data_IF_875061325875
#
_entry.id   IF_875061325875
#
_cell.length_a   1.000
_cell.length_b   1.000
_cell.length_c   1.000
_cell.angle_alpha   90.00
_cell.angle_beta   90.00
_cell.angle_gamma   90.00
#
_symmetry.space_group_name_H-M   'P 1'
#
loop_
_entity.id
_entity.type
_entity.pdbx_description
1 polymer ?
#
# COMPACT_ATOMS: atom_id res chain seq x y z
N UNK A 1 -1.10 1.66 -6.01
CA UNK A 1 -0.68 1.63 -4.36
C UNK A 1 0.45 2.42 -4.02
N UNK A 2 0.29 2.86 -2.34
CA UNK A 2 1.97 3.63 -2.37
C UNK A 2 2.56 2.70 -2.08
N UNK A 3 4.11 2.56 -2.22
CA UNK A 3 5.14 2.65 -1.48
C UNK A 3 6.12 3.05 -1.56
N UNK A 4 6.84 3.17 -0.01
CA UNK A 4 7.96 3.93 0.97
C UNK A 4 8.09 3.44 2.00
N UNK A 5 9.42 2.90 2.28
CA UNK A 5 9.92 2.11 3.12
C UNK A 5 10.89 3.16 4.14
N UNK A 6 11.18 3.87 3.80
CA UNK A 6 12.39 4.92 3.94
C UNK A 6 11.75 6.07 5.24
N UNK A 7 12.49 5.85 6.32
CA UNK A 7 11.56 6.58 7.36
C UNK A 7 11.35 8.39 7.10
N UNK A 8 11.43 8.91 6.03
CA UNK A 8 11.19 10.21 5.48
C UNK A 8 10.08 10.19 4.85
N UNK A 9 9.52 8.85 4.27
CA UNK A 9 8.28 8.47 3.70
C UNK A 9 7.36 7.96 3.92
N UNK A 10 7.62 7.18 4.98
CA UNK A 10 6.49 6.15 6.06
C UNK A 10 5.09 6.83 6.40
N UNK A 11 5.50 8.28 7.10
CA UNK A 11 4.18 9.20 7.28
C UNK A 11 3.50 9.99 6.23
N UNK A 12 4.22 10.08 5.27
CA UNK A 12 3.55 10.96 3.96
C UNK A 12 2.66 9.83 3.29
N UNK A 13 3.27 8.71 2.86
CA UNK A 13 2.89 7.47 2.61
C UNK A 13 1.61 7.30 2.88
N UNK A 14 1.67 6.47 4.16
CA UNK A 14 0.67 6.08 5.12
C UNK A 14 -0.81 7.18 4.79
N UNK A 15 -0.41 8.64 5.11
CA UNK A 15 -1.17 9.29 5.47
C UNK A 15 -2.28 9.76 4.33
N UNK A 16 -1.50 10.17 3.05
CA UNK A 16 -1.96 10.62 1.54
C UNK A 16 -2.76 9.16 1.17
N UNK A 17 -1.97 7.97 1.40
CA UNK A 17 -2.66 6.47 0.69
C UNK A 17 -3.89 6.32 1.66
N UNK A 18 -3.90 6.54 2.69
CA UNK A 18 -5.55 6.71 3.31
C UNK A 18 -6.60 7.84 3.29
N UNK A 19 -5.98 9.03 2.97
CA UNK A 19 -7.32 9.74 2.33
C UNK A 19 -7.11 9.64 0.98
N UNK A 20 -6.88 8.68 0.21
CA UNK A 20 -7.22 8.31 -1.08
C UNK A 20 -7.49 7.06 -0.86
N UNK A 21 -8.56 6.37 -0.01
CA UNK A 21 -8.65 5.31 -0.08
C UNK A 21 -8.06 4.23 -0.57
N UNK A 22 -6.26 4.48 -0.61
CA UNK A 22 -5.30 3.53 -0.98
C UNK A 22 -4.95 2.42 -0.54
N UNK A 23 -4.48 1.04 -0.85
CA UNK A 23 -3.41 0.30 -0.33
C UNK A 23 -1.93 1.29 0.05
N UNK A 24 -1.30 0.83 0.97
CA UNK A 24 0.64 1.41 1.24
C UNK A 24 1.24 -0.25 1.69
N UNK A 25 2.28 0.46 1.31
CA UNK A 25 3.31 -0.35 2.36
C UNK A 25 4.56 1.06 2.83
N UNK A 26 4.48 0.95 4.00
CA UNK A 26 5.31 2.11 4.73
C UNK A 26 6.42 1.43 5.33
N UNK A 27 6.45 -0.05 6.06
CA UNK A 27 7.38 -0.46 6.51
C UNK A 27 8.39 -0.89 6.10
N UNK A 28 8.23 -2.28 5.55
CA UNK A 28 9.43 -3.07 4.47
C UNK A 28 8.21 -3.73 3.35
N UNK A 29 8.64 -3.67 2.55
CA UNK A 29 8.16 -4.48 1.00
C UNK A 29 9.30 -6.38 1.73
N UNK A 30 7.87 -7.13 1.68
CA UNK A 30 8.02 -8.89 1.64
C UNK A 30 7.98 -9.35 0.30
N UNK A 31 9.12 -10.09 -0.17
CA UNK A 31 9.23 -10.52 -1.07
C UNK A 31 8.07 -11.69 -1.35
N UNK A 32 7.22 -11.39 -3.02
CA UNK A 32 6.68 -11.88 -3.51
C UNK A 32 5.11 -11.71 -2.53
N UNK A 33 5.47 -10.04 -2.41
CA UNK A 33 3.91 -9.44 -1.94
C UNK A 33 2.84 -9.18 -3.13
N UNK A 34 3.40 -9.28 -4.23
CA UNK A 34 2.39 -9.05 -5.46
C UNK A 34 2.65 -10.31 -6.39
N UNK A 35 3.97 -10.80 -6.83
CA UNK A 35 4.04 -11.98 -7.71
C UNK A 35 3.80 -13.29 -6.66
N UNK A 36 3.30 -13.28 -5.57
CA UNK A 36 2.98 -14.60 -4.39
C UNK A 36 1.68 -14.10 -3.69
N UNK A 37 1.06 -13.18 -4.05
CA UNK A 37 -0.54 -12.45 -3.41
C UNK A 37 -0.82 -13.72 -2.19
N UNK A 38 -1.16 -14.85 -3.29
CA UNK A 38 -1.96 -15.76 -2.67
C UNK A 38 -1.48 -16.18 -0.93
N UNK A 39 0.13 -16.77 -1.04
CA UNK A 39 0.87 -16.56 0.12
C UNK A 39 0.53 -15.38 0.93
N UNK A 40 0.81 -14.62 0.72
CA UNK A 40 0.39 -12.77 1.44
C UNK A 40 -0.97 -12.87 1.62
N UNK A 41 -1.71 -13.25 1.21
CA UNK A 41 -3.10 -13.25 1.52
C UNK A 41 -3.62 -14.38 2.81
N UNK A 42 -2.84 -15.32 2.60
CA UNK A 42 -3.12 -16.60 3.96
C UNK A 42 -2.60 -15.79 5.69
N UNK A 43 -1.68 -14.75 5.31
CA UNK A 43 -0.95 -13.98 6.33
C UNK A 43 -2.30 -12.67 6.75
N UNK A 44 -2.59 -12.39 5.70
CA UNK A 44 -3.98 -11.73 6.41
C UNK A 44 -4.85 -12.34 6.87
N UNK A 45 -5.57 -13.15 5.96
CA UNK A 45 -6.45 -13.99 6.76
C UNK A 45 -6.02 -14.42 8.61
N UNK A 46 -4.81 -15.01 8.63
CA UNK A 46 -4.47 -14.69 9.85
C UNK A 46 -4.73 -13.63 10.44
N UNK A 47 -4.36 -12.37 10.11
CA UNK A 47 -4.27 -11.23 10.98
C UNK A 47 -5.50 -10.86 11.36
N UNK A 48 -6.49 -10.98 10.05
CA UNK A 48 -8.19 -11.12 10.69
C UNK A 48 -8.54 -12.52 11.83
N UNK A 49 -8.11 -13.04 11.67
CA UNK A 49 -8.31 -14.46 12.49
C UNK A 49 -7.36 -14.10 14.07
N UNK A 50 -6.39 -13.24 14.08
CA UNK A 50 -6.01 -12.65 15.82
C UNK A 50 -7.05 -11.74 16.10
N UNK A 51 -7.60 -10.80 15.06
CA UNK A 51 -8.35 -10.22 15.41
C UNK A 51 -9.83 -10.50 15.84
N UNK A 52 -10.07 -11.19 15.82
CA UNK A 52 -11.13 -11.73 16.06
C UNK A 52 -11.18 -12.53 17.04
N UNK A 53 -10.39 -13.40 17.35
CA UNK A 53 -9.26 -13.94 18.61
C UNK A 53 -9.44 -12.84 19.53
N UNK A 54 -9.16 -11.36 19.48
CA UNK A 54 -8.95 -10.72 20.62
C UNK A 54 -10.46 -9.98 20.63
N UNK A 55 -11.48 -9.88 19.88
CA UNK A 55 -12.57 -9.65 20.23
C UNK A 55 -13.49 -10.13 21.01
N UNK A 56 -13.43 -11.11 20.44
CA UNK A 56 -14.28 -12.47 21.00
C UNK A 56 -14.15 -12.73 22.38
N UNK A 57 -13.07 -12.44 22.99
CA UNK A 57 -12.39 -12.81 24.10
C UNK A 57 -11.84 -14.15 24.08
N UNK A 58 -11.38 -14.47 23.15
CA UNK A 58 -10.61 -16.23 22.99
C UNK A 58 -9.51 -16.01 24.00
N UNK A 59 -8.94 -14.84 23.80
CA UNK A 59 -7.27 -14.72 24.47
C UNK A 59 -7.33 -14.68 25.86
N UNK A 60 -8.74 -14.59 26.60
CA UNK A 60 -8.71 -14.87 28.28
C UNK A 60 -8.44 -16.07 28.32
N UNK A 61 -9.50 -17.38 27.70
CA UNK A 61 -9.27 -18.50 28.12
C UNK A 61 -8.22 -19.10 27.60
N UNK A 62 -7.20 -18.51 27.36
CA UNK A 62 -5.77 -19.29 26.47
C UNK A 62 -4.68 -18.89 27.70
N UNK A 63 -3.58 -19.89 27.55
CA UNK A 63 -2.24 -19.72 28.50
C UNK A 63 -1.61 -18.36 28.39
N UNK A 64 -1.72 -17.37 29.69
CA UNK A 64 -0.46 -16.24 28.98
C UNK A 64 0.24 -15.83 28.40
N UNK A 65 1.30 -17.62 28.17
CA UNK A 65 2.39 -17.19 27.12
C UNK A 65 2.13 -17.24 25.82
N UNK A 66 0.94 -17.75 25.67
CA UNK A 66 0.40 -18.18 24.25
C UNK A 66 -0.53 -17.05 23.96
N UNK A 67 -0.82 -16.02 24.70
CA UNK A 67 -1.04 -14.88 24.38
C UNK A 67 -0.60 -13.84 24.38
N UNK A 68 0.65 -13.71 24.45
CA UNK A 68 1.80 -12.85 24.94
C UNK A 68 2.69 -13.10 23.35
N UNK A 69 2.71 -14.49 22.30
CA UNK A 69 2.77 -14.63 21.26
C UNK A 69 2.14 -14.34 20.14
N UNK A 70 0.75 -14.69 20.76
CA UNK A 70 -0.24 -14.49 19.45
C UNK A 70 -0.31 -12.92 19.59
N UNK A 71 -0.06 -12.16 20.10
CA UNK A 71 -0.34 -10.52 19.98
C UNK A 71 1.25 -10.03 19.23
N UNK A 72 2.15 -10.43 19.70
CA UNK A 72 3.68 -9.85 19.09
C UNK A 72 3.33 -10.66 17.17
N UNK A 73 2.43 -11.62 17.12
CA UNK A 73 2.51 -11.90 15.80
C UNK A 73 1.29 -11.38 14.93
N UNK A 74 0.27 -10.96 15.70
CA UNK A 74 -0.62 -9.91 15.49
C UNK A 74 0.22 -8.10 15.41
N UNK A 75 0.80 -8.00 16.02
CA UNK A 75 1.77 -6.47 15.83
C UNK A 75 2.34 -6.64 14.64
N UNK A 76 2.90 -7.29 14.66
CA UNK A 76 3.98 -8.13 13.55
C UNK A 76 3.23 -7.82 12.40
N UNK A 77 2.28 -8.61 11.91
CA UNK A 77 1.39 -8.70 10.86
C UNK A 77 0.80 -7.32 10.36
N UNK A 78 0.10 -6.83 11.39
CA UNK A 78 -0.06 -5.48 11.42
C UNK A 78 0.51 -4.15 11.05
N UNK A 79 1.82 -4.31 11.21
CA UNK A 79 3.31 -3.48 10.98
C UNK A 79 3.09 -3.75 9.40
N UNK A 80 3.37 -5.11 8.86
CA UNK A 80 4.10 -5.23 7.69
C UNK A 80 2.98 -5.08 6.63
N UNK A 81 1.59 -5.56 6.71
CA UNK A 81 0.78 -5.58 6.12
C UNK A 81 -0.82 -4.91 6.51
N UNK A 82 -0.64 -4.48 7.42
CA UNK A 82 -1.95 -3.14 7.85
C UNK A 82 -2.66 -2.33 6.25
N UNK A 83 -1.60 -1.61 5.64
CA UNK A 83 -1.88 -1.18 4.53
C UNK A 83 -2.64 -1.85 3.05
N UNK A 84 -2.04 -3.23 3.30
CA UNK A 84 -2.86 -4.14 2.14
C UNK A 84 -4.06 -5.38 2.41
N UNK A 85 -4.06 -4.68 4.15
CA UNK A 85 -5.24 -5.57 4.90
C UNK A 85 -6.50 -5.85 3.87
N UNK A 86 -7.22 -4.81 3.51
CA UNK A 86 -8.20 -5.17 2.13
C UNK A 86 -8.47 -4.87 0.57
N UNK A 87 -6.96 -5.37 0.71
CA UNK A 87 -6.63 -5.75 -0.40
C UNK A 87 -7.30 -7.09 -1.05
N UNK A 88 -8.24 -6.58 -2.24
CA UNK A 88 -8.97 -8.17 -2.83
C UNK A 88 -8.50 -8.51 -3.81
N UNK A 89 -7.76 -7.13 -4.82
CA UNK A 89 -7.16 -7.24 -6.34
C UNK A 89 -5.87 -7.38 -5.89
N UNK A 90 -4.68 -7.24 -7.03
CA UNK A 90 -3.35 -6.51 -7.29
C UNK A 90 -4.19 -4.75 -7.91
N UNK A 91 -3.09 -3.73 -7.49
CA UNK A 91 -3.21 -2.64 -7.76
C UNK A 91 -2.91 -2.34 -9.64
N UNK A 92 -3.40 -1.86 -9.64
CA UNK A 92 -3.19 -1.63 -11.06
C UNK A 92 -2.13 -0.58 -11.56
N UNK A 93 -1.94 0.15 -10.61
CA UNK A 93 -0.39 1.07 -10.59
C UNK A 93 0.31 0.93 -8.97
N UNK A 94 1.75 1.20 -9.12
CA UNK A 94 2.34 1.28 -8.19
C UNK A 94 3.21 3.00 -7.88
N UNK A 95 2.45 3.69 -6.87
CA UNK A 95 3.62 4.92 -6.79
C UNK A 95 4.58 4.29 -5.38
N UNK A 96 6.03 4.64 -6.34
CA UNK A 96 7.32 4.41 -5.14
C UNK A 96 7.95 5.15 -4.74
N UNK A 97 8.77 5.79 -3.45
CA UNK A 97 9.53 6.66 -3.08
C UNK A 97 11.20 5.91 -2.47
N UNK A 98 11.96 6.18 -3.43
CA UNK A 98 13.31 5.93 -3.41
C UNK A 98 13.39 4.40 -4.40
N UNK A 99 13.41 4.10 -5.64
CA UNK A 99 13.39 3.40 -6.61
C UNK A 99 14.43 2.27 -5.84
N UNK A 100 15.99 2.41 -5.72
CA UNK A 100 16.43 1.70 -5.54
C UNK A 100 16.45 0.71 -4.21
N UNK A 101 16.14 1.46 -2.94
CA UNK A 101 15.52 0.74 -1.87
C UNK A 101 14.46 0.00 -1.96
N UNK A 102 13.60 0.14 -3.01
CA UNK A 102 12.14 -0.47 -3.32
C UNK A 102 12.25 -1.59 -4.52
N UNK A 103 13.95 -2.03 -5.02
CA UNK A 103 14.28 -2.53 -6.08
C UNK A 103 12.96 -3.81 -6.25
N UNK A 104 12.74 -4.59 -5.17
CA UNK A 104 11.92 -5.75 -5.42
C UNK A 104 10.32 -5.49 -5.57
N UNK A 105 9.65 -4.96 -5.18
CA UNK A 105 8.94 -4.34 -5.48
C UNK A 105 8.60 -3.39 -7.08
N UNK A 106 9.58 -3.31 -7.28
CA UNK A 106 9.91 -2.79 -9.08
C UNK A 106 9.58 -3.84 -9.72
N UNK A 107 10.60 -4.99 -9.09
CA UNK A 107 10.73 -6.42 -10.26
C UNK A 107 9.45 -7.32 -10.45
N UNK A 108 8.95 -6.77 -8.91
CA UNK A 108 7.49 -7.98 -8.74
C UNK A 108 6.70 -7.56 -9.83
N UNK A 109 6.15 -5.62 -9.93
CA UNK A 109 5.70 -4.68 -10.87
C UNK A 109 6.29 -5.41 -11.84
N UNK A 110 6.84 -4.88 -12.28
CA UNK A 110 7.86 -5.37 -14.22
C UNK A 110 7.37 -6.70 -14.13
N UNK A 111 7.37 -7.63 -13.29
CA UNK A 111 6.69 -9.12 -13.94
C UNK A 111 5.66 -9.47 -13.94
N UNK A 112 4.38 -8.56 -13.62
CA UNK A 112 2.90 -8.50 -13.66
C UNK A 112 2.69 -7.58 -14.56
N UNK A 113 3.52 -6.71 -15.48
CA UNK A 113 2.79 -5.77 -16.34
C UNK A 113 2.30 -4.12 -15.21
N UNK A 114 2.37 -3.97 -14.15
CA UNK A 114 2.49 -3.15 -13.12
C UNK A 114 2.75 -1.93 -13.32
N UNK A 115 2.61 -0.90 -14.12
CA UNK A 115 3.06 0.63 -14.28
C UNK A 115 3.68 0.82 -13.00
N UNK A 116 4.80 1.67 -12.78
CA UNK A 116 5.67 1.76 -11.75
C UNK A 116 5.55 3.31 -12.14
N UNK A 117 5.31 4.32 -11.02
CA UNK A 117 5.52 5.69 -10.86
C UNK A 117 6.67 6.37 -9.67
N UNK A 118 7.81 6.94 -9.92
CA UNK A 118 8.37 6.85 -9.03
C UNK A 118 8.99 8.38 -8.95
N UNK A 119 9.16 8.15 -7.54
CA UNK A 119 10.27 9.68 -7.08
C UNK A 119 11.51 9.17 -7.58
N UNK A 120 12.43 9.72 -8.65
CA UNK A 120 13.74 9.12 -8.99
C UNK A 120 14.80 10.43 -8.27
N UNK A 121 15.46 9.97 -7.28
CA UNK A 121 16.96 11.00 -7.43
C UNK A 121 18.07 10.78 -8.00
N UNK A 122 18.72 11.23 -7.57
CA UNK A 122 20.53 11.63 -8.56
C UNK A 122 21.19 10.03 -8.34
N UNK A 123 20.24 9.10 -7.47
CA UNK A 123 21.10 8.08 -6.89
C UNK A 123 20.58 6.77 -7.44
N UNK A 124 19.29 7.14 -8.38
CA UNK A 124 18.51 5.79 -8.80
C UNK A 124 18.82 5.68 -10.36
N UNK A 125 18.15 4.73 -11.05
CA UNK A 125 18.17 4.43 -12.53
C UNK A 125 17.13 4.70 -13.23
N UNK A 126 17.11 6.05 -14.03
CA UNK A 126 15.55 6.17 -14.21
C UNK A 126 14.99 5.24 -15.10
N UNK A 127 15.54 4.19 -15.79
CA UNK A 127 14.69 3.03 -16.49
C UNK A 127 14.79 2.31 -15.78
N UNK A 128 14.72 1.91 -14.75
CA UNK A 128 14.28 0.96 -13.91
C UNK A 128 12.70 1.34 -13.69
N UNK A 129 11.78 2.50 -13.80
CA UNK A 129 10.64 3.02 -13.78
C UNK A 129 9.88 3.45 -15.05
N UNK A 130 8.66 3.55 -15.34
CA UNK A 130 7.43 3.90 -16.30
C UNK A 130 7.67 5.24 -16.11
N UNK A 131 7.16 5.77 -15.47
CA UNK A 131 7.21 7.29 -14.92
C UNK A 131 7.85 8.18 -14.04
N UNK A 132 8.57 8.66 -14.52
CA UNK A 132 10.06 9.32 -13.40
C UNK A 132 9.46 10.72 -12.69
N UNK A 133 9.18 11.18 -12.06
CA UNK A 133 9.26 11.80 -11.05
C UNK A 133 10.67 12.45 -10.73
N UNK A 134 11.15 13.49 -11.21
CA UNK A 134 12.42 14.00 -10.68
C UNK A 134 12.36 14.57 -8.99
N UNK A 135 12.87 14.18 -8.09
CA UNK A 135 12.91 15.16 -7.20
C UNK A 135 13.58 14.32 -5.49
N UNK A 136 14.01 15.09 -5.26
CA UNK A 136 14.49 14.68 -3.81
C UNK A 136 13.60 13.59 -2.80
N UNK A 137 14.28 12.55 -2.79
CA UNK A 137 13.42 11.42 -2.05
C UNK A 137 13.93 11.21 -0.47
N UNK A 138 14.61 12.06 0.06
CA UNK A 138 15.14 12.35 1.29
C UNK A 138 14.27 13.61 2.18
N UNK A 139 13.85 14.84 1.41
CA UNK A 139 13.40 15.33 1.68
C UNK A 139 11.89 15.18 2.26
N UNK A 140 11.38 15.39 3.24
CA UNK A 140 10.24 15.02 4.37
C UNK A 140 8.83 15.50 3.25
N UNK A 141 9.27 17.09 3.12
CA UNK A 141 8.57 18.29 2.29
C UNK A 141 8.01 17.71 0.93
N UNK A 142 9.12 17.72 0.23
CA UNK A 142 9.26 17.11 -1.11
C UNK A 142 8.67 15.38 -1.30
N UNK A 143 8.74 14.73 -0.58
CA UNK A 143 8.02 13.59 -0.98
C UNK A 143 6.41 13.63 -0.08
N UNK A 144 5.99 14.45 0.47
CA UNK A 144 4.90 14.88 1.29
C UNK A 144 3.61 15.86 0.21
N UNK A 145 4.38 16.29 -0.34
CA UNK A 145 4.17 17.42 -1.67
C UNK A 145 3.70 16.36 -2.70
N UNK A 146 4.71 15.73 -2.94
CA UNK A 146 4.13 14.63 -4.43
C UNK A 146 3.98 13.91 -4.14
N UNK A 147 3.42 12.58 -3.12
CA UNK A 147 2.80 11.85 -2.51
C UNK A 147 1.11 12.55 -2.29
N UNK A 148 1.01 13.91 -2.17
CA UNK A 148 -0.54 14.62 -1.85
C UNK A 148 -0.61 14.53 -3.19
N UNK A 149 -0.08 14.79 -4.36
CA UNK A 149 -0.67 15.37 -5.78
C UNK A 149 -0.49 14.21 -6.40
N UNK A 150 0.06 13.37 -6.16
CA UNK A 150 -0.53 11.41 -6.45
C UNK A 150 -2.03 11.28 -6.22
N UNK A 151 -2.30 11.70 -4.69
CA UNK A 151 -3.57 11.16 -4.13
C UNK A 151 -4.89 12.72 -4.66
N UNK A 152 -4.07 13.68 -4.76
CA UNK A 152 -5.71 14.46 -5.12
C UNK A 152 -5.80 14.16 -6.71
N UNK A 153 -4.85 13.62 -7.20
CA UNK A 153 -5.16 13.26 -8.76
C UNK A 153 -6.11 11.58 -8.75
N UNK A 154 -5.81 11.05 -7.82
CA UNK A 154 -6.76 9.76 -7.33
C UNK A 154 -8.37 10.19 -6.99
N UNK A 155 -8.26 11.23 -6.32
CA UNK A 155 -9.35 11.53 -5.64
C UNK A 155 -10.29 11.93 -6.52
N UNK A 156 -10.01 13.22 -7.83
CA UNK A 156 -9.92 13.54 -8.89
C UNK A 156 -10.51 12.24 -9.71
N UNK A 157 -10.06 11.48 -9.76
CA UNK A 157 -10.54 10.30 -10.79
C UNK A 157 -11.54 9.79 -10.26
N UNK A 158 -11.69 9.34 -8.95
CA UNK A 158 -12.55 8.44 -8.63
C UNK A 158 -14.31 9.87 -8.51
N UNK A 159 -13.98 10.54 -8.15
CA UNK A 159 -15.02 12.00 -8.38
C UNK A 159 -15.50 11.62 -9.80
N UNK A 160 -15.19 12.00 -10.49
CA UNK A 160 -15.07 11.78 -12.15
C UNK A 160 -15.74 10.53 -12.21
N UNK A 161 -15.67 9.50 -11.76
CA UNK A 161 -16.15 8.23 -12.22
C UNK A 161 -17.44 8.10 -11.85
N UNK A 162 -17.99 8.32 -10.39
CA UNK A 162 -19.06 8.65 -9.59
C UNK A 162 -20.32 9.48 -10.46
N UNK A 163 -19.38 10.53 -11.14
CA UNK A 163 -20.22 12.04 -11.77
C UNK A 163 -21.10 10.73 -13.17
N UNK A 164 -20.13 10.18 -13.72
CA UNK A 164 -19.95 9.58 -14.87
C UNK A 164 -21.55 8.50 -14.67
N UNK A 165 -21.68 7.66 -13.66
CA UNK A 165 -22.20 6.66 -13.65
C UNK A 165 -23.53 6.76 -12.59
N UNK A 166 -23.78 8.32 -12.36
CA UNK A 166 -25.14 8.49 -12.14
C UNK A 166 -25.57 9.31 -13.38
N UNK A 167 -25.07 10.04 -14.33
CA UNK A 167 -25.69 10.17 -15.53
C UNK A 167 -26.37 8.95 -16.31
N UNK A 168 -25.38 8.06 -16.44
CA UNK A 168 -25.77 6.59 -17.08
C UNK A 168 -27.11 6.05 -16.51
N UNK A 169 -27.16 5.87 -15.22
CA UNK A 169 -28.25 5.58 -14.58
C UNK A 169 -29.43 6.13 -14.82
N UNK A 170 -29.41 8.25 -14.81
CA UNK A 170 -30.35 8.80 -15.01
C UNK A 170 -31.10 9.21 -16.75
N UNK A 171 -30.25 8.41 -17.69
CA UNK A 171 -30.73 8.12 -19.04
C UNK A 171 -30.94 6.71 -19.49
N UNK A 172 -31.22 5.94 -18.66
CA UNK A 172 -31.86 4.60 -18.64
C UNK A 172 -32.94 4.58 -18.07
N UNK A 173 -33.28 5.62 -17.39
CA UNK A 173 -34.61 5.48 -16.80
C UNK A 173 -35.95 6.16 -17.27
N UNK A 174 -35.56 7.38 -18.16
CA UNK A 174 -36.10 8.34 -18.93
C UNK A 174 -36.64 7.49 -20.43
#
# INVERSE_FOLDING_TARGET
MFVGTKKQAQEAIESEAKRSGMYFVNQRWLGGMLTNYKTIKKRIDLLFKLEKMELDGTFEALPKKEVIKLRAEKEKLEKFLGGIKDMHKLPSAIFIVDPKKEKIAIQEAKTLGIPVVAIVDTNCDPDEVDYVIPGNDDAIRAVKLIAGKMADAIIEARQGEQLTDTTVEETVEA
#
